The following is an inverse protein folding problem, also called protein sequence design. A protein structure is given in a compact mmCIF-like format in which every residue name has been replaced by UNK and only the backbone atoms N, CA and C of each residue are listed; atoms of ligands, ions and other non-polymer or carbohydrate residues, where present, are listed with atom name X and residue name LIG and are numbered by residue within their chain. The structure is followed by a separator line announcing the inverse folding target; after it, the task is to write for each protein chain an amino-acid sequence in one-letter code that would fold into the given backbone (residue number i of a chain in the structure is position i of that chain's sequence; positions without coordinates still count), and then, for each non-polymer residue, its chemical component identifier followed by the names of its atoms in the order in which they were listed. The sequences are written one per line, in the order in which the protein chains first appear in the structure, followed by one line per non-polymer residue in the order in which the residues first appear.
data_IF_100266208671
#
_entry.id   IF_100266208671
#
_cell.length_a   1.000
_cell.length_b   1.000
_cell.length_c   1.000
_cell.angle_alpha   90.00
_cell.angle_beta   90.00
_cell.angle_gamma   90.00
#
_symmetry.space_group_name_H-M   'P 1'
#
loop_
_entity.id
_entity.type
_entity.pdbx_description
1 polymer ?
#
# COMPACT_ATOMS: atom_id res chain seq x y z
N UNK A 1 -28.63 -48.91 -12.00
CA UNK A 1 -27.40 -48.62 -11.44
C UNK A 1 -26.84 -48.43 -12.71
N UNK A 2 -26.15 -46.66 -12.29
CA UNK A 2 -25.84 -46.11 -13.82
C UNK A 2 -24.05 -46.63 -13.45
N UNK A 3 -23.18 -46.88 -13.87
CA UNK A 3 -21.75 -47.30 -13.71
C UNK A 3 -20.76 -46.41 -14.33
N UNK A 4 -20.31 -45.27 -14.05
CA UNK A 4 -19.90 -43.98 -14.65
C UNK A 4 -18.46 -44.77 -15.53
N UNK A 5 -18.15 -44.49 -16.16
CA UNK A 5 -16.82 -44.93 -17.06
C UNK A 5 -15.45 -44.27 -16.20
N UNK A 6 -14.56 -45.45 -15.62
CA UNK A 6 -13.60 -44.69 -15.05
C UNK A 6 -12.44 -43.89 -15.46
N UNK A 7 -12.39 -43.76 -17.18
CA UNK A 7 -12.56 -42.19 -17.71
C UNK A 7 -12.97 -41.07 -17.30
N UNK A 8 -14.39 -41.06 -17.42
CA UNK A 8 -14.75 -40.29 -17.54
C UNK A 8 -14.72 -39.28 -15.61
N UNK A 9 -14.76 -40.58 -15.27
CA UNK A 9 -14.45 -39.78 -13.34
C UNK A 9 -12.94 -39.60 -12.89
N UNK A 10 -12.07 -39.97 -14.17
CA UNK A 10 -10.82 -39.32 -13.91
C UNK A 10 -10.48 -37.84 -14.31
N UNK A 11 -11.46 -37.69 -15.55
CA UNK A 11 -11.41 -36.41 -15.85
C UNK A 11 -12.32 -35.45 -14.68
N UNK A 12 -13.48 -35.77 -14.32
CA UNK A 12 -14.04 -35.12 -13.45
C UNK A 12 -13.49 -34.38 -12.93
N UNK A 13 -12.41 -35.46 -11.54
CA UNK A 13 -12.00 -35.17 -10.37
C UNK A 13 -10.69 -34.67 -10.81
N UNK A 14 -10.39 -34.88 -12.13
CA UNK A 14 -8.67 -33.61 -12.54
C UNK A 14 -9.46 -32.44 -12.62
N UNK A 15 -11.01 -31.90 -13.00
CA UNK A 15 -11.29 -30.74 -13.24
C UNK A 15 -11.61 -29.89 -11.99
N UNK A 16 -11.97 -31.18 -10.99
CA UNK A 16 -12.01 -30.30 -10.07
C UNK A 16 -10.65 -29.58 -9.27
N UNK A 17 -9.57 -30.69 -9.42
CA UNK A 17 -8.37 -30.56 -9.25
C UNK A 17 -7.71 -29.63 -9.14
N UNK A 18 -7.78 -29.35 -10.66
CA UNK A 18 -7.35 -27.82 -11.33
C UNK A 18 -8.05 -26.80 -10.82
N UNK A 19 -9.67 -26.96 -11.20
CA UNK A 19 -10.24 -25.63 -10.54
C UNK A 19 -9.92 -25.22 -8.94
N UNK A 20 -9.83 -26.30 -7.94
CA UNK A 20 -9.07 -25.77 -6.81
C UNK A 20 -7.79 -25.03 -6.59
N UNK A 21 -7.09 -25.81 -7.45
CA UNK A 21 -5.26 -24.89 -7.56
C UNK A 21 -5.38 -23.83 -8.36
N UNK A 22 -6.43 -23.54 -9.08
CA UNK A 22 -6.86 -21.93 -9.83
C UNK A 22 -7.21 -21.23 -8.90
N UNK A 23 -8.24 -21.41 -7.77
CA UNK A 23 -8.81 -21.07 -6.72
C UNK A 23 -7.87 -20.46 -6.12
N UNK A 24 -7.01 -21.61 -5.44
CA UNK A 24 -5.62 -21.31 -4.36
C UNK A 24 -4.27 -20.20 -4.97
N UNK A 25 -4.45 -20.65 -6.50
CA UNK A 25 -3.61 -19.60 -6.86
C UNK A 25 -3.93 -18.17 -6.65
N UNK A 26 -5.34 -18.10 -7.02
CA UNK A 26 -5.94 -16.84 -7.05
C UNK A 26 -5.75 -15.91 -5.29
N UNK A 27 -6.03 -16.96 -4.28
CA UNK A 27 -5.98 -16.21 -3.07
C UNK A 27 -4.86 -16.19 -2.82
N UNK A 28 -3.13 -16.61 -3.65
CA UNK A 28 -2.14 -16.40 -3.46
C UNK A 28 -1.27 -14.89 -4.32
N UNK A 29 -2.40 -14.97 -5.20
CA UNK A 29 -1.70 -14.08 -6.39
C UNK A 29 -2.46 -12.22 -5.55
N UNK A 30 -3.74 -12.27 -5.04
CA UNK A 30 -4.46 -11.65 -4.71
C UNK A 30 -3.59 -9.98 -3.51
N UNK A 31 -3.08 -10.95 -2.74
CA UNK A 31 -1.92 -10.08 -1.98
C UNK A 31 -1.17 -9.68 -2.14
N UNK A 32 -0.49 -10.23 -3.00
CA UNK A 32 1.48 -9.61 -3.73
C UNK A 32 0.71 -8.72 -4.55
N UNK A 33 -0.57 -8.94 -5.71
CA UNK A 33 -0.42 -7.47 -6.51
C UNK A 33 -1.16 -6.34 -5.20
N UNK A 34 -1.72 -6.50 -4.26
CA UNK A 34 -1.78 -5.57 -3.39
C UNK A 34 -0.42 -5.16 -2.86
N UNK A 35 0.09 -5.53 -2.55
CA UNK A 35 1.61 -4.81 -1.83
C UNK A 35 1.84 -4.57 -3.19
N UNK A 36 1.86 -5.13 -4.21
CA UNK A 36 3.00 -4.36 -5.75
C UNK A 36 2.17 -3.20 -5.82
N UNK A 37 0.89 -3.18 -5.32
CA UNK A 37 -0.02 -1.40 -5.44
C UNK A 37 0.97 -0.65 -4.66
N UNK A 38 1.08 -0.82 -3.16
CA UNK A 38 1.64 -0.09 -2.52
C UNK A 38 2.86 0.66 -2.42
N UNK A 39 3.58 -0.81 -3.26
CA UNK A 39 5.27 -0.39 -3.35
C UNK A 39 5.66 0.54 -4.51
N UNK A 40 4.47 0.63 -5.31
CA UNK A 40 4.68 0.92 -6.50
C UNK A 40 4.49 2.88 -6.25
N UNK A 41 3.30 2.89 -4.91
CA UNK A 41 3.30 4.05 -4.44
C UNK A 41 4.37 4.32 -3.37
N UNK A 42 5.15 3.78 -2.83
CA UNK A 42 6.35 4.08 -2.04
C UNK A 42 7.52 4.68 -3.15
N UNK A 43 7.58 3.79 -4.67
CA UNK A 43 8.47 4.20 -5.40
C UNK A 43 8.52 5.41 -5.93
N UNK A 44 7.23 5.58 -6.12
CA UNK A 44 6.75 7.33 -6.86
C UNK A 44 7.12 8.04 -5.58
N UNK A 45 6.78 8.11 -4.19
CA UNK A 45 7.26 9.06 -3.07
C UNK A 45 8.73 8.65 -3.04
N UNK A 46 9.92 7.70 -3.55
CA UNK A 46 11.46 7.83 -3.22
C UNK A 46 11.74 8.39 -4.04
N UNK A 47 11.16 8.47 -5.22
CA UNK A 47 11.62 9.48 -6.22
C UNK A 47 11.28 10.71 -6.34
N UNK A 48 11.01 11.86 -4.99
CA UNK A 48 10.99 12.56 -5.35
C UNK A 48 12.20 13.28 -4.38
N UNK A 49 12.63 15.06 -4.92
CA UNK A 49 13.72 15.14 -4.61
C UNK A 49 13.34 16.10 -2.92
N UNK A 50 14.08 15.58 -2.39
CA UNK A 50 14.23 15.78 -0.87
C UNK A 50 14.39 17.39 -0.77
N UNK A 51 13.67 18.09 0.24
CA UNK A 51 13.85 19.21 0.48
C UNK A 51 15.80 19.58 0.40
N UNK A 52 15.96 21.02 0.81
CA UNK A 52 17.46 21.42 1.02
C UNK A 52 17.69 20.91 2.84
N UNK A 53 18.73 20.13 2.83
CA UNK A 53 18.87 19.89 4.29
C UNK A 53 18.28 18.66 5.30
N UNK A 54 17.23 18.38 4.42
CA UNK A 54 16.36 17.32 4.76
C UNK A 54 17.23 15.81 4.32
N UNK A 55 16.42 15.15 5.42
CA UNK A 55 17.48 13.86 5.72
C UNK A 55 16.13 12.49 5.34
N UNK A 56 16.08 11.87 4.65
CA UNK A 56 15.17 10.70 4.48
C UNK A 56 15.49 9.59 5.73
N UNK A 57 14.91 8.83 6.52
CA UNK A 57 15.09 8.52 7.23
C UNK A 57 14.83 6.94 7.70
N UNK A 58 13.33 6.29 6.78
CA UNK A 58 13.13 5.34 6.62
C UNK A 58 11.69 5.59 5.72
N UNK A 59 11.30 4.11 5.15
CA UNK A 59 10.23 4.11 4.14
C UNK A 59 9.41 3.17 4.60
N UNK A 60 8.03 3.42 3.92
CA UNK A 60 7.27 2.30 4.88
C UNK A 60 6.01 2.15 3.43
N UNK A 61 5.46 0.52 3.43
CA UNK A 61 3.98 0.61 2.16
C UNK A 61 3.38 -0.32 2.85
N UNK A 62 2.26 -0.03 2.87
CA UNK A 62 1.10 -0.78 3.22
C UNK A 62 -0.04 -1.39 2.42
N UNK A 63 -0.92 -2.22 2.55
CA UNK A 63 -1.97 -2.31 1.45
C UNK A 63 -2.91 -3.03 2.79
N UNK A 64 -4.15 -2.35 2.32
CA UNK A 64 -5.41 -3.08 3.21
C UNK A 64 -6.20 -1.94 3.47
N UNK A 65 -7.32 -2.47 4.52
CA UNK A 65 -8.35 -1.37 5.09
C UNK A 65 -8.25 -0.49 6.21
N UNK A 66 -6.83 0.14 5.44
CA UNK A 66 -6.20 1.07 6.28
C UNK A 66 -6.59 2.16 7.42
N UNK A 67 -6.93 2.54 6.70
CA UNK A 67 -8.45 3.97 7.26
C UNK A 67 -9.77 3.18 8.14
N UNK A 68 -10.13 1.92 8.01
CA UNK A 68 -11.36 1.36 8.31
C UNK A 68 -12.61 1.95 8.37
N UNK A 69 -12.87 3.00 6.98
CA UNK A 69 -13.87 3.98 6.71
C UNK A 69 -14.28 3.43 5.65
N UNK A 70 -14.01 1.91 4.76
CA UNK A 70 -14.81 1.64 3.60
C UNK A 70 -15.17 -0.24 3.67
N UNK A 71 -15.65 -0.42 2.27
CA UNK A 71 -15.11 -1.80 1.87
C UNK A 71 -13.94 -1.90 1.10
N UNK A 72 -13.50 -0.66 0.40
CA UNK A 72 -12.12 -0.84 -0.46
C UNK A 72 -10.86 -0.93 -0.04
N UNK A 73 -10.09 -1.50 -0.65
CA UNK A 73 -8.37 -1.48 -0.67
C UNK A 73 -8.14 -0.20 -0.75
N UNK A 74 -6.99 -0.16 0.61
CA UNK A 74 -6.17 1.29 0.17
C UNK A 74 -4.88 0.73 0.42
N UNK A 75 -3.96 1.72 -0.48
CA UNK A 75 -2.71 1.38 -0.90
C UNK A 75 -1.80 2.28 -0.72
N UNK A 76 -0.87 2.52 0.45
CA UNK A 76 0.17 3.61 1.28
C UNK A 76 1.66 3.10 0.65
N UNK A 77 2.06 4.80 0.28
CA UNK A 77 3.57 4.25 0.03
C UNK A 77 3.75 5.66 0.54
N UNK A 78 5.06 5.77 1.29
CA UNK A 78 5.34 6.85 2.80
C UNK A 78 6.62 7.09 2.75
N UNK A 79 7.69 7.43 2.90
CA UNK A 79 8.95 8.15 3.63
C UNK A 79 8.98 8.84 4.77
N UNK A 80 9.37 8.58 5.79
CA UNK A 80 9.94 9.52 6.86
C UNK A 80 11.25 10.02 6.68
N UNK A 81 10.85 11.85 6.78
CA UNK A 81 12.11 12.49 6.45
C UNK A 81 12.07 13.51 7.80
N UNK A 82 13.69 13.43 8.05
CA UNK A 82 14.20 14.98 9.34
C UNK A 82 14.23 16.06 8.31
N UNK A 83 13.71 17.13 8.70
CA UNK A 83 13.76 18.33 8.31
C UNK A 83 13.53 19.45 9.23
N UNK A 84 14.50 20.69 9.03
CA UNK A 84 14.30 21.70 10.09
C UNK A 84 13.08 22.37 9.28
N UNK A 85 12.59 22.64 8.09
CA UNK A 85 11.49 23.04 7.88
C UNK A 85 10.17 22.72 8.52
N UNK A 86 9.00 23.68 8.59
CA UNK A 86 8.03 23.32 8.77
C UNK A 86 7.24 22.46 8.05
N UNK A 87 6.00 21.84 8.63
CA UNK A 87 5.07 20.59 8.49
C UNK A 87 4.44 21.74 6.90
N UNK A 88 4.30 23.14 7.00
CA UNK A 88 3.79 23.97 5.98
C UNK A 88 4.63 24.06 4.57
N UNK A 89 5.78 24.50 5.28
CA UNK A 89 7.14 24.53 3.90
C UNK A 89 6.83 23.10 3.58
N UNK A 90 6.94 21.74 4.15
CA UNK A 90 7.03 20.81 3.07
C UNK A 90 5.66 21.01 2.35
N UNK A 91 4.54 20.80 2.47
CA UNK A 91 3.07 20.85 2.30
C UNK A 91 3.64 21.66 0.80
N UNK A 92 3.72 22.67 0.66
CA UNK A 92 3.76 23.77 0.08
C UNK A 92 4.90 23.18 -1.24
N UNK A 93 6.11 22.76 -0.56
CA UNK A 93 6.86 21.81 -1.13
C UNK A 93 6.35 20.84 -2.42
N UNK A 94 6.02 19.91 -1.67
CA UNK A 94 5.67 18.79 -2.30
C UNK A 94 4.19 18.65 -3.11
N UNK A 95 3.42 19.70 -2.81
CA UNK A 95 2.18 20.33 -3.59
C UNK A 95 2.74 20.57 -4.92
N UNK A 96 3.61 21.51 -4.91
CA UNK A 96 4.22 21.55 -5.90
C UNK A 96 4.38 20.86 -7.11
N UNK A 97 5.62 19.54 -6.70
CA UNK A 97 5.76 18.54 -7.41
C UNK A 97 4.83 17.71 -7.91
N UNK A 98 3.21 17.99 -7.43
CA UNK A 98 2.01 16.95 -7.34
C UNK A 98 1.80 16.83 -9.06
N UNK A 99 1.55 15.45 -9.65
CA UNK A 99 0.51 15.99 -11.01
C UNK A 99 -0.55 15.24 -10.83
N UNK A 100 -1.71 15.37 -12.12
CA UNK A 100 -2.83 15.06 -12.18
C UNK A 100 -2.90 13.31 -11.77
N UNK A 101 -3.73 13.14 -10.59
CA UNK A 101 -3.75 11.76 -10.46
C UNK A 101 -2.81 11.56 -8.80
N UNK A 102 -1.60 12.10 -8.45
CA UNK A 102 -0.70 11.97 -7.74
C UNK A 102 -0.93 12.95 -6.67
N UNK A 103 -1.39 13.33 -5.54
CA UNK A 103 -1.47 13.96 -4.80
C UNK A 103 -0.61 13.79 -3.01
N UNK A 104 0.78 14.32 -2.78
CA UNK A 104 1.47 14.08 -1.91
C UNK A 104 1.29 15.09 -0.85
N UNK A 105 1.10 14.23 0.41
CA UNK A 105 0.57 14.91 1.08
C UNK A 105 1.78 14.57 2.59
N UNK A 106 1.87 15.51 3.57
CA UNK A 106 2.74 16.01 4.58
C UNK A 106 2.05 15.53 6.03
N UNK A 107 2.36 15.05 6.89
CA UNK A 107 1.79 15.14 8.38
C UNK A 107 2.99 15.18 9.22
N UNK A 108 3.26 16.05 10.01
CA UNK A 108 4.07 15.65 11.69
C UNK A 108 4.02 14.34 12.07
N UNK A 109 5.02 14.07 12.20
CA UNK A 109 5.51 12.72 13.02
C UNK A 109 5.58 12.58 14.65
N UNK A 110 5.62 12.49 15.66
CA UNK A 110 5.51 12.69 16.77
C UNK A 110 6.30 11.67 17.76
N UNK A 111 6.39 10.13 16.83
CA UNK A 111 6.35 9.18 17.79
C UNK A 111 6.84 7.54 16.57
N UNK A 112 6.81 6.43 16.87
CA UNK A 112 6.84 5.36 16.50
C UNK A 112 5.82 5.29 15.23
N UNK A 113 4.43 5.29 15.86
CA UNK A 113 3.26 4.92 15.78
C UNK A 113 2.92 5.84 14.60
N UNK A 114 2.19 5.02 13.14
CA UNK A 114 2.31 6.25 11.83
C UNK A 114 1.28 7.34 12.31
N UNK A 115 0.90 8.08 12.24
CA UNK A 115 0.42 9.71 12.95
C UNK A 115 -0.99 9.79 12.00
N UNK A 116 -0.99 9.34 10.78
CA UNK A 116 -2.30 8.70 9.69
C UNK A 116 -2.68 7.43 9.63
N UNK A 117 -2.41 6.90 10.74
CA UNK A 117 -3.19 5.21 11.12
C UNK A 117 -3.30 5.23 12.45
N UNK A 118 -3.66 5.81 13.15
CA UNK A 118 -3.39 5.51 14.87
C UNK A 118 -4.44 4.67 15.33
N UNK A 119 -4.00 4.07 16.54
CA UNK A 119 -4.31 3.13 16.66
C UNK A 119 -4.28 1.48 16.25
N UNK A 120 -3.11 1.50 14.97
CA UNK A 120 -2.76 0.16 14.56
C UNK A 120 -1.70 -0.02 14.31
N UNK A 121 -1.53 -1.83 14.26
CA UNK A 121 0.09 -2.19 14.22
C UNK A 121 0.99 -1.20 13.06
N UNK A 122 1.01 -0.13 12.95
CA UNK A 122 2.36 0.27 11.84
C UNK A 122 2.86 1.09 12.75
N UNK A 123 3.68 0.77 12.81
CA UNK A 123 5.41 1.66 13.60
C UNK A 123 6.75 1.39 12.37
N UNK A 124 7.48 2.71 12.82
CA UNK A 124 8.50 3.15 12.13
C UNK A 124 9.75 2.43 13.01
N UNK A 125 10.69 1.82 12.77
CA UNK A 125 12.02 0.82 13.14
C UNK A 125 12.84 2.33 13.64
N UNK A 126 12.67 3.56 13.01
CA UNK A 126 13.54 4.70 13.54
C UNK A 126 13.02 4.81 14.76
N UNK A 127 13.55 5.19 15.89
CA UNK A 127 13.29 6.14 17.05
C UNK A 127 12.66 7.64 16.49
N UNK A 128 12.00 8.28 16.96
CA UNK A 128 11.13 9.69 16.50
C UNK A 128 11.52 9.92 17.95
N UNK A 129 12.37 11.60 17.72
CA UNK A 129 12.08 12.05 18.98
C UNK A 129 12.53 13.31 18.89
N UNK A 130 11.64 14.35 18.89
CA UNK A 130 12.07 15.95 18.38
C UNK A 130 10.46 15.96 17.30
N UNK A 131 10.40 17.29 17.17
CA UNK A 131 9.44 17.87 16.46
C UNK A 131 9.25 18.28 15.19
N UNK A 132 10.43 17.66 14.36
CA UNK A 132 11.65 17.67 13.24
C UNK A 132 11.52 16.73 12.45
N UNK A 133 10.51 15.96 12.50
CA UNK A 133 10.13 14.47 11.98
C UNK A 133 8.89 14.47 11.18
N UNK A 134 8.65 14.01 9.54
CA UNK A 134 7.82 14.53 9.01
C UNK A 134 7.50 13.21 8.40
N UNK A 135 5.68 12.77 7.86
CA UNK A 135 5.98 11.99 6.55
C UNK A 135 5.39 12.65 5.33
N UNK A 136 6.02 12.29 4.74
CA UNK A 136 5.45 12.35 3.18
C UNK A 136 4.98 10.99 2.13
N UNK A 137 3.43 11.22 1.96
CA UNK A 137 2.90 9.81 1.95
C UNK A 137 1.96 10.03 0.51
N UNK A 138 1.79 8.83 -0.45
CA UNK A 138 0.72 9.15 -1.22
C UNK A 138 -0.20 7.94 -1.11
N UNK A 139 -1.80 8.43 -1.50
CA UNK A 139 -2.29 7.00 -0.95
C UNK A 139 -2.78 7.10 -2.93
N UNK A 140 -2.73 5.94 -3.40
CA UNK A 140 -2.95 5.56 -4.47
C UNK A 140 -4.11 4.54 -4.95
N UNK A 141 -4.56 4.38 -5.92
CA UNK A 141 -5.91 2.65 -6.44
C UNK A 141 -5.05 1.92 -7.13
N UNK A 142 -5.36 1.00 -6.96
CA UNK A 142 -5.24 -0.56 -7.79
C UNK A 142 -5.70 -0.39 -9.31
N UNK A 143 -4.40 -0.39 -10.39
CA UNK A 143 -5.35 -0.25 -11.75
C UNK A 143 -5.16 -2.15 -11.89
N UNK A 144 -6.19 -2.33 -13.19
CA UNK A 144 -6.73 -3.35 -13.54
C UNK A 144 -7.60 -4.50 -13.13
N UNK A 145 -7.91 -5.55 -12.98
CA UNK A 145 -8.55 -6.56 -13.07
C UNK A 145 -8.98 -6.55 -11.59
N UNK A 146 -8.47 -6.40 -10.67
CA UNK A 146 -8.27 -6.75 -9.28
C UNK A 146 -9.38 -5.18 -9.00
N UNK A 147 -8.90 -4.05 -9.24
CA UNK A 147 -9.70 -2.85 -9.37
C UNK A 147 -11.29 -2.99 -9.37
N UNK A 148 -11.56 -3.77 -10.69
CA UNK A 148 -12.81 -3.95 -11.45
C UNK A 148 -13.42 -5.46 -9.81
N UNK A 149 -12.86 -5.94 -9.20
CA UNK A 149 -13.01 -7.14 -8.36
C UNK A 149 -13.25 -6.57 -6.78
N UNK A 150 -12.92 -5.06 -6.87
CA UNK A 150 -12.99 -4.36 -5.16
C UNK A 150 -14.88 -4.24 -5.01
N UNK A 151 -14.99 -4.58 -4.30
CA UNK A 151 -16.60 -4.39 -3.66
C UNK A 151 -16.55 -2.75 -3.37
N UNK A 152 -17.01 -1.71 -4.14
CA UNK A 152 -17.57 -0.14 -3.73
C UNK A 152 -18.50 0.37 -2.68
#
# INVERSE_FOLDING_TARGET
MIRIPKRLMRLIFGGIAAALLLLLFFFLICPLANDGAAKRNLRKVEALPLPEGAEKLESYSASGHLLGRGNGMQYLGLILLRSAQSEEELKLYYAALSKTGEQYNVAAQTGRELAILPGRKHHFKTDISGGDCYIVYLWGGRNGIFEALDPR
#
